data_IF_671386649956
#
_entry.id   IF_671386649956
#
_cell.length_a   1.000
_cell.length_b   1.000
_cell.length_c   1.000
_cell.angle_alpha   90.00
_cell.angle_beta   90.00
_cell.angle_gamma   90.00
#
_symmetry.space_group_name_H-M   'P 1'
#
loop_
_entity.id
_entity.type
_entity.pdbx_description
1 polymer ?
#
# COMPACT_ATOMS: atom_id res chain seq x y z
N UNK A 1 -7.61 42.29 11.98
CA UNK A 1 -8.00 40.79 12.46
C UNK A 1 -9.35 40.25 11.48
N UNK A 2 -8.97 39.79 10.58
CA UNK A 2 -10.06 39.23 9.52
C UNK A 2 -10.07 37.17 9.31
N UNK A 3 -10.66 36.87 10.15
CA UNK A 3 -10.43 35.40 9.84
C UNK A 3 -10.37 34.78 8.55
N UNK A 4 -9.43 34.17 8.34
CA UNK A 4 -9.43 33.94 6.95
C UNK A 4 -9.90 32.35 7.38
N UNK A 5 -11.24 32.18 6.76
CA UNK A 5 -11.70 30.60 7.43
C UNK A 5 -10.34 30.20 5.82
N UNK A 6 -9.49 29.50 6.53
CA UNK A 6 -8.99 28.49 5.70
C UNK A 6 -9.84 27.17 5.24
N UNK A 7 -10.65 27.58 4.48
CA UNK A 7 -11.09 26.02 3.93
C UNK A 7 -9.98 25.17 3.42
N UNK A 8 -9.22 25.27 4.11
CA UNK A 8 -8.12 23.87 3.81
C UNK A 8 -8.14 22.75 3.09
N UNK A 9 -7.09 23.07 1.80
CA UNK A 9 -7.29 21.57 1.10
C UNK A 9 -6.54 20.98 1.85
N UNK A 10 -7.11 20.53 2.82
CA UNK A 10 -6.43 19.36 3.55
C UNK A 10 -6.15 18.16 2.93
N UNK A 11 -4.89 17.73 2.85
CA UNK A 11 -4.53 16.27 2.08
C UNK A 11 -5.92 15.22 1.88
N UNK A 12 -6.40 14.80 0.97
CA UNK A 12 -7.41 14.68 0.37
C UNK A 12 -7.83 13.38 1.47
N UNK A 13 -8.67 13.51 2.81
CA UNK A 13 -9.21 12.92 3.94
C UNK A 13 -9.64 11.61 3.21
N UNK A 14 -8.97 10.26 3.40
CA UNK A 14 -10.20 9.10 3.15
C UNK A 14 -11.21 9.22 3.65
N UNK A 15 -12.46 9.02 3.24
CA UNK A 15 -14.12 9.27 3.75
C UNK A 15 -13.83 8.12 4.57
N UNK A 16 -14.51 8.07 5.74
CA UNK A 16 -14.18 7.12 7.11
C UNK A 16 -15.14 5.50 6.39
N UNK A 17 -15.96 5.43 5.82
CA UNK A 17 -16.45 4.58 4.95
C UNK A 17 -15.31 3.47 4.58
N UNK A 18 -14.53 4.04 3.68
CA UNK A 18 -13.20 3.44 2.76
C UNK A 18 -12.13 3.07 4.26
N UNK A 19 -12.08 3.51 5.29
CA UNK A 19 -10.76 3.50 6.32
C UNK A 19 -11.16 2.24 7.26
N UNK A 20 -12.95 2.07 7.44
CA UNK A 20 -13.25 1.12 8.03
C UNK A 20 -13.41 -0.41 6.99
N UNK A 21 -13.34 -0.02 5.64
CA UNK A 21 -13.38 -1.23 4.31
C UNK A 21 -11.91 -1.68 5.02
N UNK A 22 -10.88 -1.27 5.29
CA UNK A 22 -9.28 -1.19 4.93
C UNK A 22 -9.25 -1.97 6.16
N UNK A 23 -9.72 -1.05 7.08
CA UNK A 23 -9.38 -2.35 8.29
C UNK A 23 -10.23 -3.40 8.52
N UNK A 24 -11.33 -4.01 8.02
CA UNK A 24 -11.81 -5.31 7.84
C UNK A 24 -11.14 -6.14 7.22
N UNK A 25 -10.60 -5.48 5.99
CA UNK A 25 -9.86 -6.51 5.11
C UNK A 25 -8.53 -6.42 5.54
N UNK A 26 -7.68 -5.73 6.51
CA UNK A 26 -6.59 -5.95 6.87
C UNK A 26 -6.66 -7.02 8.37
N UNK A 27 -7.59 -6.83 9.22
CA UNK A 27 -7.64 -8.02 9.92
C UNK A 27 -7.70 -8.95 9.54
N UNK A 28 -8.98 -9.18 8.37
CA UNK A 28 -9.10 -10.49 7.88
C UNK A 28 -8.47 -10.98 7.16
N UNK A 29 -7.37 -10.38 6.46
CA UNK A 29 -5.84 -11.05 5.74
C UNK A 29 -4.80 -11.71 6.91
N UNK A 30 -5.15 -10.27 8.33
CA UNK A 30 -3.69 -10.72 9.40
C UNK A 30 -4.03 -12.17 9.82
N UNK A 31 -5.51 -12.44 10.27
CA UNK A 31 -6.31 -13.60 11.20
C UNK A 31 -6.14 -14.57 9.84
N UNK A 32 -6.22 -14.51 8.36
CA UNK A 32 -5.51 -15.84 7.59
C UNK A 32 -4.27 -16.15 7.74
N UNK A 33 -3.28 -14.73 7.62
CA UNK A 33 -1.83 -15.30 8.03
C UNK A 33 -1.81 -16.00 8.92
N UNK A 34 -2.04 -15.38 10.28
CA UNK A 34 -2.03 -16.09 11.98
C UNK A 34 -2.51 -17.41 11.88
N UNK A 35 -3.20 -17.75 11.05
CA UNK A 35 -3.82 -19.55 11.19
C UNK A 35 -3.04 -19.99 9.76
N UNK A 36 -2.62 -19.31 9.15
CA UNK A 36 -1.57 -20.22 8.01
C UNK A 36 -0.20 -20.69 8.52
N UNK A 37 0.67 -19.52 9.09
CA UNK A 37 1.98 -19.60 9.47
C UNK A 37 2.49 -19.76 10.90
N UNK A 38 1.54 -19.20 12.21
CA UNK A 38 1.53 -19.64 13.23
C UNK A 38 0.85 -20.92 13.62
N UNK A 39 -0.32 -21.27 13.12
CA UNK A 39 -1.36 -21.92 13.39
C UNK A 39 -0.60 -23.48 12.80
N UNK A 40 -0.79 -23.73 11.72
CA UNK A 40 -0.79 -24.58 10.29
C UNK A 40 1.24 -24.57 10.38
N UNK A 41 1.96 -23.59 10.82
CA UNK A 41 3.67 -23.55 10.44
C UNK A 41 3.56 -23.99 8.82
N UNK A 42 3.09 -23.06 8.00
CA UNK A 42 2.98 -23.25 6.07
C UNK A 42 4.76 -22.21 6.32
N UNK A 43 5.34 -23.36 5.24
CA UNK A 43 7.06 -22.97 5.01
C UNK A 43 7.52 -21.43 5.29
N UNK A 44 8.43 -21.20 6.42
CA UNK A 44 9.37 -19.90 6.51
C UNK A 44 9.60 -19.42 5.83
N UNK A 45 9.39 -18.68 4.93
CA UNK A 45 9.92 -17.37 4.31
C UNK A 45 10.05 -16.07 5.21
N UNK A 46 10.76 -15.99 5.88
CA UNK A 46 11.29 -14.62 6.73
C UNK A 46 10.72 -13.48 6.07
N UNK A 47 11.36 -12.78 4.74
CA UNK A 47 10.97 -11.97 4.51
C UNK A 47 9.45 -11.65 3.99
N UNK A 48 8.59 -12.65 3.33
CA UNK A 48 7.48 -12.72 3.09
C UNK A 48 6.93 -12.60 4.35
N UNK A 49 7.38 -13.19 5.64
CA UNK A 49 6.84 -12.79 6.74
C UNK A 49 6.42 -11.22 7.22
N UNK A 50 7.23 -10.58 7.03
CA UNK A 50 8.30 -9.24 6.96
C UNK A 50 7.00 -8.33 6.31
N UNK A 51 7.32 -8.37 5.06
CA UNK A 51 6.23 -7.93 3.94
C UNK A 51 4.52 -8.03 4.48
N UNK A 52 4.29 -8.94 5.06
CA UNK A 52 2.81 -9.34 5.45
C UNK A 52 2.51 -8.69 6.38
N UNK A 53 3.60 -8.81 7.30
CA UNK A 53 3.13 -8.04 8.65
C UNK A 53 2.95 -6.53 8.73
N UNK A 54 3.80 -5.98 7.69
CA UNK A 54 3.79 -4.34 7.48
C UNK A 54 3.19 -4.06 6.55
N UNK A 55 2.28 -4.78 5.28
CA UNK A 55 0.99 -4.55 5.46
C UNK A 55 -0.13 -4.77 5.67
N UNK A 56 -0.28 -5.29 6.82
CA UNK A 56 -1.89 -5.82 7.53
C UNK A 56 -1.90 -4.92 8.64
N UNK A 57 -0.39 -4.82 9.90
CA UNK A 57 -0.86 -4.02 11.16
C UNK A 57 -0.84 -2.85 10.81
N UNK A 58 0.03 -1.87 9.81
CA UNK A 58 0.18 -0.57 9.78
C UNK A 58 -1.26 0.25 9.12
N UNK A 59 -2.36 -0.72 8.25
CA UNK A 59 -3.33 -0.17 8.03
C UNK A 59 -4.24 0.04 9.35
N UNK A 60 -3.89 -1.21 10.01
CA UNK A 60 -5.10 -1.50 11.60
C UNK A 60 -4.39 -0.58 12.51
N UNK A 61 -3.29 -0.16 12.52
CA UNK A 61 -2.50 0.99 13.67
C UNK A 61 -3.33 2.14 12.61
N UNK A 62 -2.52 2.54 11.74
CA UNK A 62 -3.29 3.87 11.14
C UNK A 62 -4.75 3.82 11.20
N UNK A 63 -5.82 3.13 11.82
CA UNK A 63 -7.45 3.32 12.04
C UNK A 63 -7.50 3.41 12.95
N UNK A 64 -6.73 3.12 14.22
CA UNK A 64 -7.18 3.33 15.63
C UNK A 64 -6.40 4.68 15.94
N UNK A 65 -5.17 4.74 15.08
CA UNK A 65 -4.34 6.22 15.47
C UNK A 65 -5.60 7.37 14.66
N UNK A 66 -5.99 7.05 13.77
CA UNK A 66 -7.11 8.01 13.23
C UNK A 66 -8.23 8.67 13.93
N UNK A 67 -8.81 7.36 15.14
CA UNK A 67 -9.98 7.56 15.38
C UNK A 67 -9.40 8.54 16.64
N UNK A 68 -8.10 8.65 17.21
CA UNK A 68 -7.75 9.29 18.38
C UNK A 68 -7.13 10.71 18.31
N UNK A 69 -6.33 10.58 16.96
CA UNK A 69 -5.91 12.33 16.47
C UNK A 69 -6.69 12.71 15.26
N UNK A 70 -7.00 13.85 15.32
CA UNK A 70 -7.50 14.21 14.46
C UNK A 70 -6.04 15.17 13.13
N UNK A 71 -5.00 15.38 13.77
CA UNK A 71 -3.67 15.50 13.27
C UNK A 71 -3.76 14.31 12.08
N UNK A 72 -3.87 13.48 12.61
CA UNK A 72 -3.53 11.88 11.79
C UNK A 72 -4.78 11.66 11.07
N UNK A 73 -5.42 11.44 11.60
CA UNK A 73 -6.86 11.43 10.54
C UNK A 73 -7.39 12.81 9.57
N UNK A 74 -6.50 13.82 9.18
CA UNK A 74 -6.40 14.97 8.38
C UNK A 74 -5.05 14.62 7.94
N UNK A 75 -4.60 13.99 7.76
CA UNK A 75 -3.05 14.16 7.49
C UNK A 75 -3.20 12.27 6.25
N UNK A 76 -2.01 12.67 5.39
CA UNK A 76 -1.49 11.70 4.50
C UNK A 76 -1.60 9.95 5.09
N UNK A 77 -1.35 10.01 6.77
CA UNK A 77 -1.07 9.51 7.45
C UNK A 77 -2.44 8.57 7.43
N UNK A 78 -3.62 9.23 7.70
CA UNK A 78 -4.87 8.64 7.78
C UNK A 78 -5.13 7.68 6.60
N UNK A 79 -4.51 7.77 5.26
CA UNK A 79 -4.30 6.96 3.76
C UNK A 79 -4.45 5.47 4.27
N UNK A 80 -5.25 4.88 5.29
CA UNK A 80 -5.25 3.37 5.22
C UNK A 80 -3.78 2.89 5.59
N UNK A 81 -2.61 3.28 5.44
CA UNK A 81 -1.52 2.24 5.84
C UNK A 81 -0.80 3.65 6.53
N UNK A 82 -0.20 4.47 6.79
CA UNK A 82 0.47 5.64 6.79
C UNK A 82 1.41 4.90 5.53
N UNK A 83 1.35 6.08 4.52
CA UNK A 83 1.56 5.99 3.37
C UNK A 83 3.16 5.59 2.80
N UNK A 84 3.94 5.87 3.96
CA UNK A 84 5.78 4.90 4.27
C UNK A 84 5.60 3.47 4.08
N UNK A 85 3.86 2.75 4.14
CA UNK A 85 4.23 1.53 4.42
C UNK A 85 3.42 0.61 3.14
N UNK A 86 2.70 1.80 2.03
CA UNK A 86 2.62 1.26 0.80
C UNK A 86 3.13 0.07 -0.07
N UNK A 87 4.77 0.28 0.01
CA UNK A 87 5.73 -0.57 -0.42
C UNK A 87 5.36 -1.35 -0.19
N UNK A 88 5.14 -2.22 0.66
CA UNK A 88 5.13 -3.27 1.63
C UNK A 88 3.20 -4.01 0.82
N UNK A 89 2.55 -3.26 0.41
CA UNK A 89 1.29 -3.40 -0.24
C UNK A 89 1.60 -4.13 -1.27
N UNK A 90 2.37 -3.32 -2.36
CA UNK A 90 2.65 -3.92 -3.20
C UNK A 90 3.80 -5.21 -3.51
N UNK A 91 5.00 -5.28 -2.56
CA UNK A 91 5.62 -6.57 -2.60
C UNK A 91 4.79 -7.69 -2.33
N UNK A 92 3.58 -7.54 -1.31
CA UNK A 92 2.48 -8.21 -1.15
C UNK A 92 2.00 -8.49 -1.99
N UNK A 93 1.31 -7.83 -3.21
CA UNK A 93 0.56 -7.99 -4.21
C UNK A 93 1.48 -8.72 -5.27
N UNK A 94 2.85 -8.56 -5.43
CA UNK A 94 3.91 -9.63 -6.54
C UNK A 94 4.14 -10.47 -5.94
N UNK A 95 4.21 -11.18 -4.37
CA UNK A 95 4.16 -12.34 -3.97
C UNK A 95 3.07 -13.20 -3.97
N UNK A 96 1.90 -12.78 -4.17
CA UNK A 96 -0.04 -12.82 -4.46
C UNK A 96 0.76 -13.57 -6.26
N UNK A 97 0.99 -12.68 -6.99
CA UNK A 97 0.88 -13.11 -8.41
C UNK A 97 1.59 -13.85 -8.38
N UNK A 98 2.88 -14.16 -8.14
CA UNK A 98 4.57 -15.06 -8.14
C UNK A 98 3.51 -16.45 -7.95
N UNK A 99 3.09 -16.02 -6.92
CA UNK A 99 1.88 -17.60 -6.34
C UNK A 99 0.88 -17.90 -7.41
N UNK A 100 0.19 -17.25 -7.83
CA UNK A 100 -0.99 -17.78 -8.64
C UNK A 100 -0.24 -18.18 -10.18
N UNK A 101 1.32 -17.38 -10.44
CA UNK A 101 2.11 -18.21 -11.71
C UNK A 101 2.10 -19.37 -11.34
N UNK A 102 2.85 -19.38 -9.91
CA UNK A 102 3.57 -20.55 -9.66
C UNK A 102 2.20 -22.20 -9.82
N UNK A 103 1.14 -21.83 -9.45
CA UNK A 103 -0.23 -22.52 -9.29
C UNK A 103 -0.54 -22.74 -10.87
N UNK A 104 -0.76 -21.29 -11.93
CA UNK A 104 -0.70 -22.05 -13.32
C UNK A 104 0.08 -22.42 -14.46
N UNK A 105 1.41 -22.68 -13.73
CA UNK A 105 2.10 -23.46 -14.52
C UNK A 105 2.43 -24.97 -13.92
N UNK A 106 1.46 -25.01 -12.85
CA UNK A 106 1.35 -26.59 -12.28
C UNK A 106 0.12 -27.42 -12.70
N UNK A 107 -0.86 -26.30 -13.45
CA UNK A 107 -2.35 -26.78 -14.03
C UNK A 107 -2.10 -27.42 -15.24
N UNK A 108 -2.92 -28.67 -14.88
CA UNK A 108 -3.32 -30.06 -16.10
C UNK A 108 -4.02 -29.24 -17.53
N UNK A 109 -4.95 -28.20 -17.46
CA UNK A 109 -5.90 -27.34 -18.02
C UNK A 109 -5.38 -26.11 -18.78
N UNK A 110 -4.50 -25.58 -17.63
CA UNK A 110 -4.12 -24.06 -17.53
C UNK A 110 -2.76 -24.01 -17.81
N UNK A 111 -1.95 -24.61 -18.37
CA UNK A 111 -0.31 -24.87 -18.12
C UNK A 111 -0.10 -23.08 -19.03
N UNK A 112 0.69 -22.11 -18.60
CA UNK A 112 1.25 -21.41 -18.70
C UNK A 112 2.52 -21.92 -19.51
N UNK A 113 2.83 -21.51 -20.89
CA UNK A 113 4.63 -21.75 -21.06
C UNK A 113 5.35 -21.00 -20.34
N UNK A 114 6.64 -21.31 -20.48
CA UNK A 114 7.91 -20.65 -19.78
C UNK A 114 8.00 -19.28 -19.93
N UNK A 115 7.73 -18.76 -21.47
CA UNK A 115 8.24 -17.44 -21.43
C UNK A 115 6.90 -17.17 -21.03
N UNK A 116 5.83 -17.17 -20.59
CA UNK A 116 4.69 -16.17 -20.68
C UNK A 116 4.56 -15.89 -18.61
N UNK A 117 5.26 -16.95 -18.35
CA UNK A 117 4.87 -16.79 -17.22
C UNK A 117 5.86 -16.27 -16.54
N UNK A 118 7.24 -16.46 -17.44
CA UNK A 118 8.76 -14.92 -17.23
C UNK A 118 8.29 -13.83 -17.49
N UNK A 119 7.35 -13.61 -18.78
CA UNK A 119 7.00 -12.24 -18.90
C UNK A 119 5.61 -11.53 -18.00
N UNK A 120 5.24 -12.55 -17.07
CA UNK A 120 4.42 -12.09 -16.42
C UNK A 120 4.71 -11.54 -15.00
N UNK A 121 6.11 -12.79 -14.60
CA UNK A 121 6.82 -11.88 -13.31
C UNK A 121 7.43 -10.78 -13.66
N UNK A 122 8.04 -10.64 -14.78
CA UNK A 122 8.50 -9.71 -15.07
C UNK A 122 7.85 -7.96 -15.10
N UNK A 123 6.59 -7.80 -16.06
CA UNK A 123 5.90 -7.12 -15.69
C UNK A 123 5.08 -6.81 -14.37
N UNK A 124 5.57 -7.98 -13.69
CA UNK A 124 4.72 -8.02 -12.30
C UNK A 124 5.85 -6.87 -11.49
N UNK A 125 7.00 -7.22 -11.62
CA UNK A 125 8.04 -6.83 -11.35
C UNK A 125 8.50 -5.48 -11.34
N UNK A 126 8.19 -4.73 -12.33
CA UNK A 126 8.44 -3.70 -12.99
C UNK A 126 6.91 -2.68 -12.29
N UNK A 127 5.67 -3.36 -12.48
CA UNK A 127 4.80 -2.34 -11.55
C UNK A 127 4.82 -2.38 -10.45
N UNK A 128 5.37 -3.09 -9.43
CA UNK A 128 5.73 -3.43 -8.24
C UNK A 128 6.66 -2.56 -7.87
N UNK A 129 8.18 -2.32 -8.42
CA UNK A 129 8.67 -1.36 -8.71
C UNK A 129 8.36 0.39 -9.06
N UNK A 130 7.89 0.48 -9.78
CA UNK A 130 6.86 2.07 -10.20
C UNK A 130 6.10 2.29 -9.42
N UNK A 131 4.97 1.46 -8.57
CA UNK A 131 4.42 1.88 -7.43
C UNK A 131 4.96 1.91 -6.09
N UNK A 132 5.69 1.14 -6.23
CA UNK A 132 6.68 1.11 -4.59
C UNK A 132 7.81 2.88 -4.68
N UNK A 133 8.41 3.07 -5.84
CA UNK A 133 8.86 4.56 -6.10
C UNK A 133 8.16 5.30 -6.11
N UNK A 134 6.77 5.43 -6.63
CA UNK A 134 5.80 6.35 -6.91
C UNK A 134 5.26 6.60 -4.78
N UNK A 135 5.26 5.22 -4.58
CA UNK A 135 4.75 5.85 -3.13
C UNK A 135 5.46 6.61 -2.23
N UNK A 136 6.40 5.98 -2.38
CA UNK A 136 7.98 6.75 -1.56
C UNK A 136 8.38 8.63 -2.11
N UNK A 137 8.05 8.29 -3.22
CA UNK A 137 8.07 9.71 -3.70
C UNK A 137 6.37 10.52 -3.85
N UNK A 138 5.70 10.45 -3.75
CA UNK A 138 4.49 10.83 -3.05
C UNK A 138 4.07 11.10 -1.70
N UNK A 139 4.29 10.07 -0.85
CA UNK A 139 4.62 10.29 0.65
C UNK A 139 5.32 11.44 0.97
N UNK A 140 6.44 11.60 0.65
CA UNK A 140 7.82 11.99 0.25
C UNK A 140 7.14 13.53 0.57
N UNK A 141 7.02 14.10 -0.93
CA UNK A 141 6.40 14.86 -1.19
C UNK A 141 5.42 15.94 -0.56
N UNK A 142 4.47 14.89 0.20
CA UNK A 142 3.19 15.48 0.82
C UNK A 142 3.73 15.24 2.45
N UNK A 143 4.38 14.95 2.63
CA UNK A 143 5.11 15.06 4.45
C UNK A 143 6.23 16.32 4.23
N UNK A 144 6.63 16.53 3.00
CA UNK A 144 7.57 17.84 3.46
C UNK A 144 6.93 19.05 3.23
N UNK A 145 6.15 19.34 2.14
CA UNK A 145 5.25 19.99 1.79
C UNK A 145 4.35 20.08 3.34
N UNK A 146 3.57 19.31 4.17
CA UNK A 146 2.81 19.44 5.71
C UNK A 146 3.38 19.89 6.47
N UNK A 147 5.03 19.36 6.41
CA UNK A 147 5.62 20.02 7.44
C UNK A 147 6.38 21.31 7.79
N UNK A 148 6.71 21.95 6.23
CA UNK A 148 7.38 22.94 5.80
C UNK A 148 5.55 23.39 5.47
N UNK A 149 4.85 23.57 5.83
CA UNK A 149 3.89 24.66 5.87
C UNK A 149 3.95 25.26 4.42
N UNK A 150 4.26 24.68 2.67
CA UNK A 150 4.19 25.05 1.78
C UNK A 150 2.76 24.47 1.10
N UNK A 151 2.47 25.73 0.47
CA UNK A 151 0.87 25.30 -0.44
C UNK A 151 1.28 24.43 -1.29
N UNK A 152 0.66 23.23 -1.47
CA UNK A 152 0.71 22.37 -2.84
C UNK A 152 -0.74 22.39 -3.39
N UNK A 153 -0.08 22.66 -4.62
CA UNK A 153 -1.61 22.67 -5.68
C UNK A 153 -1.24 20.46 -5.90
N UNK A 154 -2.27 20.25 -5.40
CA UNK A 154 -3.31 18.91 -5.68
C UNK A 154 -1.85 17.99 -6.80
N UNK A 155 -0.66 17.56 -6.03
CA UNK A 155 0.16 16.81 -6.22
C UNK A 155 -0.25 15.46 -6.06
N UNK A 156 -0.86 14.68 -7.09
CA UNK A 156 -1.44 13.19 -7.32
C UNK A 156 -0.54 12.30 -7.71
N UNK A 157 -1.34 11.26 -6.80
CA UNK A 157 -0.54 9.69 -7.22
C UNK A 157 -0.01 9.45 -8.43
N UNK A 158 -0.78 9.69 -9.48
CA UNK A 158 -0.79 9.38 -11.03
C UNK A 158 0.51 10.83 -11.43
N UNK A 159 0.59 11.69 -10.93
CA UNK A 159 2.02 12.47 -11.18
C UNK A 159 2.99 12.16 -10.85
N UNK A 160 2.88 11.43 -9.63
CA UNK A 160 4.27 10.92 -8.79
C UNK A 160 4.47 9.06 -9.94
N UNK A 161 3.29 8.97 -10.08
CA UNK A 161 3.99 7.40 -11.50
C UNK A 161 4.25 8.34 -12.86
N UNK A 162 3.79 9.29 -13.39
CA UNK A 162 4.52 9.57 -14.55
C UNK A 162 5.27 9.93 -14.51
N UNK A 163 5.77 10.75 -12.94
CA UNK A 163 7.30 11.41 -13.11
C UNK A 163 8.91 10.31 -13.34
N UNK A 164 8.50 9.16 -12.51
CA UNK A 164 9.14 7.50 -12.54
C UNK A 164 9.28 6.99 -14.12
N UNK A 165 7.85 7.48 -14.84
CA UNK A 165 7.93 6.43 -15.97
C UNK A 165 8.25 7.03 -17.56
N UNK A 166 8.34 8.90 -17.20
CA UNK A 166 8.34 9.72 -18.05
C UNK A 166 10.21 10.36 -18.25
N UNK A 167 11.17 9.51 -17.30
CA UNK A 167 12.22 9.79 -17.51
C UNK A 167 12.94 8.63 -17.89
#
# INVERSE_FOLDING_TARGET
NTTVTNEKGDPARIPTPNRLIELLLAATSLSQYVVRYVVINANHRSLEHAVALFAYVAPITAYFLSIHNSSIRDSYMSAGVMAVFYPARFLRLHYAMERIVAIAASMRYARLTLIRQEVISLCSDIIAAILTFSSLLHSGINWYCQVHHIEHNNFSFLDAIYSIVSK
#
